data_IF_409662705060
#
_entry.id   IF_409662705060
#
_cell.length_a   1.000
_cell.length_b   1.000
_cell.length_c   1.000
_cell.angle_alpha   90.00
_cell.angle_beta   90.00
_cell.angle_gamma   90.00
#
_symmetry.space_group_name_H-M   'P 1'
#
loop_
_entity.id
_entity.type
_entity.pdbx_description
1 polymer ?
#
# COMPACT_ATOMS: atom_id res chain seq x y z
N UNK A 1 -28.40 -7.96 18.44
CA UNK A 1 -28.16 -6.56 17.01
C UNK A 1 -26.94 -5.83 16.97
N UNK A 2 -27.72 -5.77 18.32
CA UNK A 2 -26.54 -4.27 19.19
C UNK A 2 -24.95 -4.19 19.24
N UNK A 3 -24.72 -5.75 19.66
CA UNK A 3 -23.46 -6.02 19.47
C UNK A 3 -22.64 -6.00 18.48
N UNK A 4 -23.31 -5.77 17.18
CA UNK A 4 -23.18 -6.62 15.90
C UNK A 4 -23.06 -5.10 15.30
N UNK A 5 -23.42 -4.12 15.81
CA UNK A 5 -23.91 -2.57 15.38
C UNK A 5 -22.48 -2.01 16.06
N UNK A 6 -21.75 -2.71 17.37
CA UNK A 6 -21.09 -2.14 17.92
C UNK A 6 -19.34 -2.54 17.74
N UNK A 7 -19.56 -3.89 16.76
CA UNK A 7 -18.36 -4.28 16.42
C UNK A 7 -18.14 -3.93 15.15
N UNK A 8 -18.89 -3.90 14.33
CA UNK A 8 -18.42 -2.63 12.86
C UNK A 8 -18.15 -2.06 12.82
N UNK A 9 -18.77 -0.47 14.22
CA UNK A 9 -18.30 0.59 14.46
C UNK A 9 -16.58 0.37 15.04
N UNK A 10 -16.24 -0.54 15.36
CA UNK A 10 -14.60 -0.77 15.97
C UNK A 10 -13.83 -1.06 15.10
N UNK A 11 -14.40 -1.91 13.86
CA UNK A 11 -13.87 -2.50 13.11
C UNK A 11 -13.82 -1.17 11.83
N UNK A 12 -14.70 -0.52 11.68
CA UNK A 12 -14.38 1.11 11.04
C UNK A 12 -13.36 2.12 11.53
N UNK A 13 -13.30 2.26 12.77
CA UNK A 13 -12.22 3.11 13.51
C UNK A 13 -10.97 2.16 13.75
N UNK A 14 -10.63 1.19 13.97
CA UNK A 14 -9.57 0.46 13.42
C UNK A 14 -8.90 0.44 12.36
N UNK A 15 -9.79 0.14 11.32
CA UNK A 15 -9.14 0.18 9.83
C UNK A 15 -9.06 2.03 9.41
N UNK A 16 -9.53 2.90 9.96
CA UNK A 16 -9.29 4.32 9.35
C UNK A 16 -7.75 5.12 10.49
N UNK A 17 -7.78 3.89 11.93
CA UNK A 17 -6.60 4.46 12.93
C UNK A 17 -5.01 3.81 11.96
N UNK A 18 -5.58 2.29 11.19
CA UNK A 18 -4.19 2.18 10.53
C UNK A 18 -4.01 2.45 9.47
N UNK A 19 -5.02 3.07 9.02
CA UNK A 19 -4.46 3.95 7.51
C UNK A 19 -4.24 4.76 7.50
N UNK A 20 -4.29 5.79 8.54
CA UNK A 20 -3.83 7.31 8.63
C UNK A 20 -2.06 6.53 9.74
N UNK A 21 -1.97 5.80 10.63
CA UNK A 21 -0.65 5.33 10.98
C UNK A 21 -0.17 4.83 9.84
N UNK A 22 -0.27 3.88 8.69
CA UNK A 22 0.08 3.81 7.62
C UNK A 22 0.65 4.91 6.84
N UNK A 23 0.25 5.95 6.84
CA UNK A 23 0.17 7.44 5.83
C UNK A 23 1.20 7.68 6.98
N UNK A 24 1.35 8.42 7.94
CA UNK A 24 2.58 9.16 8.94
C UNK A 24 3.33 8.17 8.75
N UNK A 25 3.59 7.17 9.36
CA UNK A 25 4.66 6.05 8.86
C UNK A 25 5.46 6.31 7.66
N UNK A 26 4.73 6.11 6.55
CA UNK A 26 5.15 5.89 5.32
C UNK A 26 6.04 7.34 4.88
N UNK A 27 6.05 8.37 5.29
CA UNK A 27 6.02 10.10 5.11
C UNK A 27 7.65 9.99 5.77
N UNK A 28 8.05 9.15 6.67
CA UNK A 28 9.21 9.28 7.65
C UNK A 28 10.51 8.26 7.09
N UNK A 29 9.91 7.61 5.82
CA UNK A 29 11.28 6.14 5.21
C UNK A 29 11.16 7.11 4.14
N UNK A 30 12.84 6.85 3.93
CA UNK A 30 13.69 7.52 3.23
C UNK A 30 14.25 5.73 2.56
N UNK A 31 14.30 4.74 2.68
CA UNK A 31 14.26 3.80 2.19
C UNK A 31 13.81 2.83 0.96
N UNK A 32 13.62 2.37 -0.03
CA UNK A 32 12.70 2.32 -0.76
C UNK A 32 11.74 1.04 -0.44
N UNK A 33 12.46 -0.12 0.03
CA UNK A 33 11.77 -1.17 0.18
C UNK A 33 10.75 -0.73 1.32
N UNK A 34 11.37 0.14 2.33
CA UNK A 34 10.27 -0.01 3.34
C UNK A 34 9.46 0.84 3.31
N UNK A 35 9.59 2.33 2.24
CA UNK A 35 8.44 3.30 1.47
C UNK A 35 7.23 2.42 0.83
N UNK A 36 7.79 1.56 0.12
CA UNK A 36 6.35 0.45 -0.53
C UNK A 36 6.21 -0.52 -0.11
N UNK A 37 6.21 -0.82 1.38
CA UNK A 37 5.69 -1.70 2.03
C UNK A 37 4.56 -0.94 2.82
N UNK A 38 4.91 0.70 3.22
CA UNK A 38 3.69 1.34 3.99
C UNK A 38 2.41 1.36 3.55
N UNK A 39 2.19 1.84 2.03
CA UNK A 39 0.99 1.60 1.14
C UNK A 39 -0.09 0.29 1.45
N UNK A 40 0.82 -0.75 2.25
CA UNK A 40 0.02 -1.47 2.06
C UNK A 40 -0.80 -2.03 3.66
N UNK A 41 -0.10 -1.42 4.44
CA UNK A 41 -1.06 -1.18 5.66
C UNK A 41 -2.30 -0.17 5.42
N UNK A 42 -2.02 1.07 4.95
CA UNK A 42 -3.19 1.83 4.15
C UNK A 42 -3.69 1.40 3.58
N UNK A 43 -3.86 0.34 2.20
CA UNK A 43 -4.82 -0.33 1.79
C UNK A 43 -5.57 -1.43 2.76
N UNK A 44 -4.98 -2.00 3.46
CA UNK A 44 -5.32 -3.22 4.37
C UNK A 44 -6.10 -2.10 5.68
N UNK A 45 -5.91 -1.05 6.04
CA UNK A 45 -6.92 -0.06 7.00
C UNK A 45 -8.12 0.04 5.63
N UNK A 46 -8.20 0.38 4.14
CA UNK A 46 -9.45 0.53 3.52
C UNK A 46 -10.21 -0.62 3.22
N UNK A 47 -9.63 -1.93 3.55
CA UNK A 47 -10.17 -3.33 3.28
C UNK A 47 -11.14 -3.39 4.77
N UNK A 48 -10.75 -2.74 5.70
CA UNK A 48 -11.02 -3.13 7.18
C UNK A 48 -12.26 -2.33 7.22
N UNK A 49 -12.24 -0.80 6.55
CA UNK A 49 -13.42 0.11 6.54
C UNK A 49 -14.56 -0.73 5.48
N UNK A 50 -13.57 -1.06 4.17
CA UNK A 50 -15.20 -1.76 3.60
C UNK A 50 -16.08 -2.78 3.93
N UNK A 51 -15.03 -3.55 4.47
CA UNK A 51 -15.83 -5.07 5.84
C UNK A 51 -16.52 -4.37 6.18
N UNK A 52 -16.22 -3.27 7.42
CA UNK A 52 -17.28 -3.03 8.19
C UNK A 52 -18.45 -2.80 7.74
N UNK A 53 -18.71 -2.16 6.33
CA UNK A 53 -19.97 -1.72 6.02
C UNK A 53 -21.15 -2.91 6.17
N UNK A 54 -20.64 -3.92 6.21
CA UNK A 54 -21.72 -5.56 6.94
C UNK A 54 -22.40 -5.83 5.46
N UNK A 55 -22.10 -5.06 4.57
CA UNK A 55 -22.81 -5.48 3.30
C UNK A 55 -22.59 -6.32 2.25
N UNK A 56 -22.76 -7.31 1.35
CA UNK A 56 -22.37 -8.28 0.35
C UNK A 56 -20.97 -7.29 -0.45
N UNK A 57 -22.16 -6.05 -1.02
CA UNK A 57 -21.17 -5.63 -2.04
C UNK A 57 -19.45 -4.82 -1.20
N UNK A 58 -20.04 -4.37 0.34
CA UNK A 58 -18.37 -3.70 0.84
C UNK A 58 -17.47 -4.97 1.17
N UNK A 59 -17.78 -6.64 1.25
CA UNK A 59 -17.26 -7.17 1.29
C UNK A 59 -16.56 -7.42 -0.26
N UNK A 60 -17.31 -7.72 -1.20
CA UNK A 60 -16.92 -7.84 -2.36
C UNK A 60 -15.78 -7.08 -2.86
N UNK A 61 -15.99 -5.76 -2.57
CA UNK A 61 -15.30 -4.40 -3.00
C UNK A 61 -13.74 -5.04 -2.42
N UNK A 62 -14.11 -5.29 -0.91
CA UNK A 62 -12.79 -5.18 -0.22
C UNK A 62 -11.42 -6.39 -0.97
N UNK A 63 -12.32 -7.58 -1.25
CA UNK A 63 -12.14 -8.22 -2.02
C UNK A 63 -11.33 -8.51 -3.54
N UNK A 64 -12.13 -7.35 -3.74
CA UNK A 64 -11.71 -6.41 -5.22
C UNK A 64 -10.40 -6.06 -5.64
N UNK A 65 -10.63 -5.37 -4.20
CA UNK A 65 -9.65 -4.21 -4.04
C UNK A 65 -8.17 -4.98 -3.41
N UNK A 66 -8.13 -6.01 -2.54
CA UNK A 66 -6.90 -7.07 -2.14
C UNK A 66 -6.21 -7.30 -4.11
N UNK A 67 -7.61 -8.29 -4.44
CA UNK A 67 -6.89 -8.66 -5.56
C UNK A 67 -5.36 -7.81 -6.39
N UNK A 68 -6.20 -6.70 -6.72
CA UNK A 68 -6.24 -5.59 -7.11
C UNK A 68 -4.32 -4.97 -6.62
N UNK A 69 -4.84 -4.85 -5.55
CA UNK A 69 -3.49 -4.24 -4.89
C UNK A 69 -2.06 -5.06 -4.73
N UNK A 70 -2.60 -6.72 -4.90
CA UNK A 70 -1.59 -7.73 -4.49
C UNK A 70 -0.70 -7.75 -5.65
N UNK A 71 -1.14 -7.71 -7.24
CA UNK A 71 -1.15 -8.21 -8.50
C UNK A 71 -0.24 -7.10 -9.17
N UNK A 72 -0.71 -5.67 -8.59
CA UNK A 72 0.60 -4.02 -8.97
C UNK A 72 1.79 -4.02 -7.61
N UNK A 73 1.19 -4.57 -6.68
CA UNK A 73 2.26 -4.59 -5.64
C UNK A 73 3.35 -5.46 -5.79
N UNK A 74 3.19 -6.87 -6.58
CA UNK A 74 4.33 -8.14 -6.58
C UNK A 74 4.91 -7.43 -7.78
N UNK A 75 4.67 -6.94 -8.83
CA UNK A 75 5.16 -6.38 -9.95
C UNK A 75 6.08 -4.70 -9.46
N UNK A 76 5.71 -4.32 -8.97
CA UNK A 76 6.40 -3.20 -8.25
C UNK A 76 7.68 -3.53 -7.34
N UNK A 77 7.30 -4.30 -6.57
CA UNK A 77 8.21 -5.25 -6.03
C UNK A 77 9.37 -5.32 -6.10
N UNK A 78 8.83 -6.09 -7.34
CA UNK A 78 9.83 -6.85 -8.49
C UNK A 78 10.93 -5.90 -9.41
N UNK A 79 10.16 -5.07 -9.76
CA UNK A 79 11.05 -3.79 -10.41
C UNK A 79 12.05 -3.31 -9.60
N UNK A 80 11.63 -2.91 -8.16
CA UNK A 80 12.54 -2.04 -7.57
C UNK A 80 13.68 -3.16 -7.21
N UNK A 81 12.96 -4.77 -6.64
CA UNK A 81 14.16 -5.64 -6.53
C UNK A 81 14.90 -5.80 -7.43
N UNK A 82 14.69 -5.74 -8.73
CA UNK A 82 15.78 -5.66 -9.86
C UNK A 82 16.83 -4.44 -9.79
N UNK A 83 16.43 -3.23 -9.68
CA UNK A 83 17.27 -2.26 -9.60
C UNK A 83 17.92 -1.73 -8.20
N UNK A 84 17.19 -2.36 -6.98
CA UNK A 84 18.20 -2.67 -6.18
C UNK A 84 19.14 -3.29 -5.84
N UNK A 85 19.37 -4.82 -6.55
CA UNK A 85 20.15 -5.34 -6.70
C UNK A 85 21.14 -5.21 -7.86
N UNK A 86 21.11 -4.35 -8.69
CA UNK A 86 21.88 -3.68 -10.31
C UNK A 86 22.83 -2.78 -9.29
N UNK A 87 21.95 -1.66 -8.69
CA UNK A 87 22.72 -0.59 -8.28
C UNK A 87 23.37 -0.84 -6.93
N UNK A 88 22.84 -1.72 -5.96
CA UNK A 88 22.88 -1.47 -4.74
C UNK A 88 22.60 -0.38 -3.86
N UNK A 89 21.72 0.08 -4.39
CA UNK A 89 21.48 1.64 -3.93
C UNK A 89 20.00 1.33 -3.60
N UNK A 90 19.72 1.61 -2.13
CA UNK A 90 18.22 1.26 -1.03
C UNK A 90 17.72 2.56 -0.79
N UNK A 91 18.29 3.77 -0.75
CA UNK A 91 17.66 5.26 -0.72
C UNK A 91 16.79 5.69 -1.69
N UNK A 92 15.49 6.62 -1.19
CA UNK A 92 14.70 7.50 -2.12
C UNK A 92 15.90 8.36 -3.06
N UNK A 93 16.87 8.84 -2.86
CA UNK A 93 17.34 9.61 -2.75
C UNK A 93 18.41 9.33 -3.95
N UNK A 94 18.73 8.21 -4.00
CA UNK A 94 19.73 7.49 -4.98
C UNK A 94 18.82 6.98 -6.33
N UNK A 95 17.26 6.98 -6.17
CA UNK A 95 16.38 6.08 -7.49
C UNK A 95 16.03 7.41 -7.89
N UNK A 96 15.82 8.69 -7.03
CA UNK A 96 15.38 9.90 -7.81
C UNK A 96 16.20 10.59 -9.15
N UNK A 97 17.61 10.40 -8.39
CA UNK A 97 18.76 10.78 -9.63
C UNK A 97 18.51 9.79 -10.49
N UNK A 98 18.39 8.48 -10.46
CA UNK A 98 18.62 7.29 -11.15
C UNK A 98 17.61 7.34 -12.83
N UNK A 99 16.73 7.75 -11.97
CA UNK A 99 15.10 7.72 -12.96
C UNK A 99 15.49 9.23 -13.80
N UNK A 100 16.01 10.38 -13.42
CA UNK A 100 16.41 11.65 -14.59
C UNK A 100 17.52 11.09 -15.32
N UNK A 101 18.25 9.82 -15.34
CA UNK A 101 19.31 9.65 -15.93
C UNK A 101 19.05 8.01 -16.66
N UNK A 102 17.62 7.81 -16.41
CA UNK A 102 17.26 6.24 -17.15
C UNK A 102 15.57 6.88 -17.91
N UNK A 103 15.40 7.74 -18.26
CA UNK A 103 14.20 7.82 -18.95
C UNK A 103 13.47 7.44 -19.73
N UNK A 104 14.40 6.24 -20.66
CA UNK A 104 13.19 5.17 -21.38
C UNK A 104 12.30 4.20 -20.35
N UNK A 105 13.13 3.79 -19.41
CA UNK A 105 12.66 2.88 -18.42
C UNK A 105 11.21 3.70 -17.11
N UNK A 106 11.78 5.06 -16.90
CA UNK A 106 10.69 5.62 -15.92
C UNK A 106 9.84 5.53 -16.86
N UNK A 107 9.36 5.60 -18.40
CA UNK A 107 7.95 5.76 -18.99
C UNK A 107 7.13 4.56 -18.68
N UNK A 108 8.04 3.35 -18.90
CA UNK A 108 7.23 2.22 -19.07
C UNK A 108 6.47 1.90 -17.64
N UNK A 109 6.88 2.34 -16.39
CA UNK A 109 6.19 2.47 -15.37
C UNK A 109 5.41 3.64 -15.04
N UNK A 110 4.63 4.25 -15.71
CA UNK A 110 3.87 5.38 -15.52
C UNK A 110 2.43 4.42 -16.05
#
# INVERSE_FOLDING_TARGET
MSVLLSGINILAYAGLISALFGMVMALRQNQVRKLLSYPIIIQVGYMIMGISMGTVDGIAGAIFHLVNHILYKTVLFMAVGVVIYTTGKEHLENLGVMGRKLPVTSFAAH
#
